data_IF_587541988902
#
_entry.id   IF_587541988902
#
_cell.length_a   1.000
_cell.length_b   1.000
_cell.length_c   1.000
_cell.angle_alpha   90.00
_cell.angle_beta   90.00
_cell.angle_gamma   90.00
#
_symmetry.space_group_name_H-M   'P 1'
#
loop_
_entity.id
_entity.type
_entity.pdbx_description
1 polymer ?
#
# COMPACT_ATOMS: atom_id res chain seq x y z
N UNK A 1 5.79 -6.82 23.81
CA UNK A 1 6.02 -6.19 22.54
C UNK A 1 4.32 -6.78 22.31
N UNK A 2 3.77 -5.75 21.63
CA UNK A 2 2.48 -5.17 20.90
C UNK A 2 2.81 -5.77 19.77
N UNK A 3 2.21 -6.40 19.15
CA UNK A 3 2.63 -7.11 17.46
C UNK A 3 2.57 -5.85 16.77
N UNK A 4 3.45 -5.68 15.72
CA UNK A 4 3.38 -4.65 14.79
C UNK A 4 1.88 -4.40 14.16
N UNK A 5 1.63 -3.36 13.81
CA UNK A 5 0.36 -3.28 13.35
C UNK A 5 0.12 -3.59 11.86
N UNK A 6 -0.97 -4.42 11.64
CA UNK A 6 -0.96 -4.67 10.16
C UNK A 6 -1.46 -3.90 9.52
N UNK A 7 -1.17 -3.14 8.52
CA UNK A 7 -1.23 -1.80 7.70
C UNK A 7 -1.66 -2.65 6.63
N UNK A 8 -3.10 -2.28 6.01
CA UNK A 8 -3.88 -2.42 5.28
C UNK A 8 -4.10 -1.17 4.36
N UNK A 9 -4.26 -1.18 2.88
CA UNK A 9 -4.21 -0.26 1.76
C UNK A 9 -6.01 -1.09 0.98
N UNK A 10 -6.93 0.15 1.55
CA UNK A 10 -7.71 0.02 1.11
C UNK A 10 -8.40 1.24 -0.39
N UNK A 11 -9.60 0.83 -0.94
CA UNK A 11 -10.64 1.38 -2.17
C UNK A 11 -11.71 1.31 -2.30
N UNK A 12 -12.60 2.23 -2.65
CA UNK A 12 -13.50 1.35 -2.96
C UNK A 12 -14.47 2.33 -3.91
N UNK A 13 -14.98 1.89 -5.00
CA UNK A 13 -15.97 2.29 -5.70
C UNK A 13 -17.54 2.41 -5.62
N UNK A 14 -17.74 3.47 -5.24
CA UNK A 14 -19.27 3.58 -5.00
C UNK A 14 -20.42 5.04 -5.38
N UNK A 15 -21.31 4.13 -5.31
CA UNK A 15 -22.35 5.80 -5.36
C UNK A 15 -22.28 6.43 -4.16
N UNK A 16 -21.72 7.73 -4.70
CA UNK A 16 -22.30 8.61 -3.43
C UNK A 16 -22.51 8.42 -2.11
N UNK A 17 -23.93 8.78 -2.79
CA UNK A 17 -25.26 9.44 -1.77
C UNK A 17 -26.16 8.04 -1.45
N UNK A 18 -25.60 7.02 -1.81
CA UNK A 18 -25.74 5.14 -1.29
C UNK A 18 -25.06 5.08 -0.12
N UNK A 19 -25.78 5.22 1.05
CA UNK A 19 -24.45 4.58 2.19
C UNK A 19 -25.17 3.06 2.39
N UNK A 20 -26.37 2.11 1.97
CA UNK A 20 -26.64 1.31 2.08
C UNK A 20 -25.52 0.00 1.58
N UNK A 21 -25.54 -1.21 1.69
CA UNK A 21 -24.59 -2.34 1.02
C UNK A 21 -24.76 -2.01 -0.72
N UNK A 22 -26.14 -1.51 -1.11
CA UNK A 22 -26.70 -1.36 -2.97
C UNK A 22 -25.61 -0.31 -3.21
N UNK A 23 -24.84 0.93 -2.68
CA UNK A 23 -24.17 1.65 -3.07
C UNK A 23 -23.03 1.48 -3.23
N UNK A 24 -22.41 0.09 -2.60
CA UNK A 24 -21.06 -0.16 -2.94
C UNK A 24 -20.95 -1.03 -4.16
N UNK A 25 -19.63 -0.37 -5.36
CA UNK A 25 -20.01 -1.30 -6.73
C UNK A 25 -18.68 -2.22 -6.44
N UNK A 26 -17.52 -1.73 -6.03
CA UNK A 26 -16.34 -2.50 -5.78
C UNK A 26 -15.30 -2.25 -4.98
N UNK A 27 -14.40 -3.42 -4.17
CA UNK A 27 -13.84 -2.95 -3.18
C UNK A 27 -12.05 -3.79 -3.12
N UNK A 28 -11.16 -2.82 -3.27
CA UNK A 28 -9.59 -3.18 -3.17
C UNK A 28 -9.26 -3.24 -1.79
N UNK A 29 -8.18 -4.08 -1.31
CA UNK A 29 -7.82 -4.16 -0.17
C UNK A 29 -6.30 -5.47 -0.41
N UNK A 30 -5.39 -4.53 0.09
CA UNK A 30 -4.10 -4.98 -0.31
C UNK A 30 -3.04 -4.53 1.15
N UNK A 31 -2.40 -5.50 1.54
CA UNK A 31 -1.38 -4.88 2.71
C UNK A 31 -0.05 -5.30 2.55
N UNK A 32 0.95 -4.84 3.36
CA UNK A 32 2.61 -4.88 3.25
C UNK A 32 2.94 -6.66 2.80
N UNK A 33 2.23 -7.62 3.22
CA UNK A 33 2.25 -8.78 2.53
C UNK A 33 2.04 -9.60 1.32
N UNK A 34 1.57 -7.84 0.87
CA UNK A 34 0.96 -8.44 -0.71
C UNK A 34 -0.50 -9.29 -0.91
N UNK A 35 -1.05 -9.71 0.22
CA UNK A 35 -2.11 -10.19 -0.03
C UNK A 35 -3.47 -9.72 -0.46
N UNK A 36 -3.84 -9.38 -1.34
CA UNK A 36 -4.84 -8.47 -2.08
C UNK A 36 -6.71 -9.29 -2.08
N UNK A 37 -7.01 -8.40 -2.12
CA UNK A 37 -8.68 -9.12 -1.72
C UNK A 37 -9.28 -7.81 -3.12
N UNK A 38 -10.34 -8.32 -3.83
CA UNK A 38 -10.89 -7.58 -4.81
C UNK A 38 -12.02 -8.28 -4.98
N UNK A 39 -13.21 -7.45 -4.93
CA UNK A 39 -14.33 -7.88 -5.35
C UNK A 39 -15.48 -6.94 -5.83
N UNK A 40 -16.03 -7.11 -6.65
CA UNK A 40 -17.60 -6.36 -7.21
C UNK A 40 -18.68 -6.44 -6.90
N UNK A 41 -19.35 -5.85 -6.15
CA UNK A 41 -20.37 -5.85 -5.56
C UNK A 41 -21.62 -6.64 -6.44
N UNK A 42 -21.92 -7.48 -6.60
CA UNK A 42 -23.45 -8.36 -7.45
C UNK A 42 -24.90 -7.50 -6.75
N UNK A 43 -24.98 -7.05 -5.84
CA UNK A 43 -26.25 -6.54 -5.25
C UNK A 43 -26.10 -5.11 -4.81
N UNK A 44 -25.24 -4.31 -5.87
CA UNK A 44 -25.18 -2.92 -6.47
C UNK A 44 -26.20 -2.52 -7.14
N UNK A 45 -26.27 -1.32 -7.16
CA UNK A 45 -27.40 -0.32 -7.51
C UNK A 45 -27.71 -0.34 -9.24
N UNK A 46 -26.89 -1.46 -9.49
CA UNK A 46 -26.77 -1.85 -11.63
C UNK A 46 -27.92 -0.53 -12.22
N UNK A 47 -29.11 -0.71 -11.88
CA UNK A 47 -29.95 0.37 -12.59
C UNK A 47 -29.60 1.37 -12.59
N UNK A 48 -29.46 1.84 -11.33
CA UNK A 48 -28.93 3.73 -10.95
C UNK A 48 -27.67 3.16 -11.75
N UNK A 49 -26.71 3.24 -11.63
CA UNK A 49 -25.29 3.03 -12.25
C UNK A 49 -25.81 3.21 -13.91
N UNK A 50 -26.02 2.45 -14.61
CA UNK A 50 -26.39 2.30 -16.31
C UNK A 50 -27.54 3.00 -16.91
N UNK A 51 -28.73 3.59 -16.08
CA UNK A 51 -29.41 4.11 -16.51
C UNK A 51 -29.99 5.43 -16.39
N UNK A 52 -29.59 5.95 -15.13
CA UNK A 52 -29.58 6.92 -13.99
C UNK A 52 -29.27 7.93 -15.21
N UNK A 53 -29.93 9.27 -14.99
CA UNK A 53 -29.16 10.94 -15.80
C UNK A 53 -28.74 11.38 -15.11
N UNK A 54 -28.52 10.83 -13.47
CA UNK A 54 -27.93 11.90 -12.35
C UNK A 54 -26.45 11.75 -12.95
N UNK A 55 -25.65 13.02 -12.49
CA UNK A 55 -23.88 13.25 -12.93
C UNK A 55 -23.34 12.10 -12.27
N UNK A 56 -23.33 11.85 -10.93
CA UNK A 56 -22.89 10.66 -10.64
C UNK A 56 -22.54 9.46 -11.13
N UNK A 57 -24.23 9.08 -12.05
CA UNK A 57 -24.26 7.88 -12.42
C UNK A 57 -23.98 8.06 -14.25
N UNK A 58 -23.70 9.45 -14.38
CA UNK A 58 -22.86 9.32 -15.94
C UNK A 58 -21.43 8.72 -15.50
N UNK A 59 -20.82 10.12 -14.55
CA UNK A 59 -19.32 9.91 -14.43
C UNK A 59 -18.97 8.02 -14.02
N UNK A 60 -19.94 7.60 -13.23
CA UNK A 60 -19.20 6.31 -13.15
C UNK A 60 -19.50 5.29 -14.30
N UNK A 61 -20.35 5.70 -15.24
CA UNK A 61 -20.48 4.89 -16.48
C UNK A 61 -19.32 4.90 -17.42
N UNK A 62 -18.33 6.61 -17.05
CA UNK A 62 -17.30 6.51 -17.81
C UNK A 62 -16.29 6.11 -17.47
N UNK A 63 -15.82 6.20 -15.69
CA UNK A 63 -14.80 5.90 -15.52
C UNK A 63 -14.83 4.77 -14.43
N UNK A 64 -15.72 3.91 -13.82
CA UNK A 64 -15.42 2.95 -13.30
C UNK A 64 -16.58 1.98 -13.55
N UNK A 65 -17.31 1.73 -14.63
CA UNK A 65 -18.30 0.40 -15.13
C UNK A 65 -17.54 0.13 -16.00
N UNK A 66 -16.86 1.11 -17.14
CA UNK A 66 -15.83 -0.11 -18.17
C UNK A 66 -14.93 -0.72 -17.49
N UNK A 67 -14.05 -0.57 -16.34
CA UNK A 67 -13.14 -1.36 -15.25
C UNK A 67 -13.51 -2.66 -14.55
N UNK A 68 -15.04 -2.63 -14.60
CA UNK A 68 -15.66 -4.02 -14.15
C UNK A 68 -15.61 -5.14 -15.10
N UNK A 69 -15.56 -6.25 -14.39
CA UNK A 69 -16.01 -7.86 -15.40
C UNK A 69 -17.43 -7.38 -15.90
N UNK A 70 -17.41 -7.35 -17.75
CA UNK A 70 -18.36 -7.46 -18.47
C UNK A 70 -18.54 -8.04 -19.60
N UNK A 71 -19.87 -8.91 -19.77
CA UNK A 71 -20.40 -9.44 -20.72
C UNK A 71 -19.86 -8.45 -22.18
N UNK A 72 -20.44 -9.56 -22.92
CA UNK A 72 -20.23 -8.98 -24.94
C UNK A 72 -21.17 -7.63 -24.67
N UNK A 73 -22.46 -7.71 -23.97
CA UNK A 73 -23.49 -6.92 -23.97
C UNK A 73 -23.09 -5.68 -23.60
N UNK A 74 -21.85 -5.61 -22.41
CA UNK A 74 -21.60 -4.29 -21.77
C UNK A 74 -22.52 -4.42 -20.14
N UNK A 75 -23.44 -5.96 -19.82
CA UNK A 75 -23.92 -5.82 -18.72
C UNK A 75 -22.68 -6.50 -17.74
N UNK A 76 -23.30 -6.62 -16.45
CA UNK A 76 -22.38 -7.10 -15.16
C UNK A 76 -22.11 -8.73 -15.59
N UNK A 77 -20.71 -9.18 -15.67
CA UNK A 77 -20.44 -10.92 -15.38
C UNK A 77 -20.78 -11.31 -14.35
N UNK A 78 -22.00 -11.48 -14.12
CA UNK A 78 -22.43 -12.24 -12.72
C UNK A 78 -21.50 -13.93 -12.59
N UNK A 79 -20.93 -14.28 -14.00
CA UNK A 79 -19.50 -15.37 -13.45
C UNK A 79 -18.51 -15.38 -13.44
N UNK A 80 -17.98 -13.76 -13.49
CA UNK A 80 -16.64 -13.47 -12.83
C UNK A 80 -16.61 -13.90 -11.65
N UNK A 81 -15.38 -14.65 -11.75
CA UNK A 81 -15.06 -14.79 -10.04
C UNK A 81 -15.14 -13.75 -9.26
N UNK A 82 -14.77 -12.33 -9.91
CA UNK A 82 -14.58 -11.06 -8.87
C UNK A 82 -15.74 -10.60 -8.47
N UNK A 83 -17.06 -11.00 -9.47
CA UNK A 83 -18.40 -10.19 -8.95
C UNK A 83 -18.82 -11.52 -8.16
N UNK A 84 -19.20 -10.91 -6.71
CA UNK A 84 -19.94 -11.59 -6.08
C UNK A 84 -21.08 -10.96 -5.39
N UNK A 85 -21.88 -11.66 -4.78
CA UNK A 85 -23.12 -11.18 -3.76
C UNK A 85 -22.38 -10.25 -2.23
N UNK A 86 -22.51 -9.54 -1.82
CA UNK A 86 -22.60 -8.52 -1.00
C UNK A 86 -22.15 -9.55 0.30
N UNK A 87 -23.13 -10.54 0.93
CA UNK A 87 -23.01 -11.62 2.03
C UNK A 87 -21.86 -12.20 1.68
N UNK A 88 -21.19 -12.90 0.48
CA UNK A 88 -19.75 -13.19 0.53
C UNK A 88 -18.90 -12.56 0.67
N UNK A 89 -18.77 -11.30 -0.52
CA UNK A 89 -17.82 -10.02 0.39
C UNK A 89 -17.88 -9.72 1.73
N UNK A 90 -18.69 -9.56 2.44
CA UNK A 90 -18.68 -9.74 3.53
C UNK A 90 -17.78 -10.37 4.52
N UNK A 91 -18.13 -12.04 4.18
CA UNK A 91 -17.58 -12.88 4.34
C UNK A 91 -16.02 -13.12 4.68
N UNK A 92 -15.69 -12.86 3.16
CA UNK A 92 -14.23 -12.40 3.00
C UNK A 92 -13.52 -11.80 3.62
N UNK A 93 -13.80 -10.46 3.77
CA UNK A 93 -13.88 -9.49 4.57
C UNK A 93 -13.32 -9.83 5.92
N UNK A 94 -14.48 -10.25 6.31
CA UNK A 94 -13.92 -10.85 8.10
C UNK A 94 -13.01 -11.33 8.10
N UNK A 95 -12.82 -12.47 6.62
CA UNK A 95 -11.77 -13.83 6.46
C UNK A 95 -10.63 -12.72 6.44
N UNK A 96 -10.89 -11.63 5.56
CA UNK A 96 -9.13 -10.92 5.51
C UNK A 96 -8.85 -10.74 6.65
N UNK A 97 -9.77 -9.72 7.81
CA UNK A 97 -8.89 -9.24 8.90
C UNK A 97 -9.35 -10.44 10.27
N UNK A 98 -9.87 -11.73 9.85
CA UNK A 98 -9.67 -12.76 11.32
C UNK A 98 -8.55 -12.48 11.73
N UNK A 99 -7.53 -12.62 11.30
CA UNK A 99 -6.07 -12.98 11.56
C UNK A 99 -4.87 -11.50 12.18
N UNK A 100 -5.67 -10.40 11.81
CA UNK A 100 -5.36 -8.85 11.58
C UNK A 100 -5.48 -8.22 13.13
N UNK A 101 -5.08 -9.06 14.24
CA UNK A 101 -5.74 -7.83 15.41
C UNK A 101 -5.07 -6.44 15.24
N UNK A 102 -5.72 -5.32 15.77
CA UNK A 102 -5.34 -3.81 15.59
C UNK A 102 -4.79 -3.77 13.79
N UNK A 103 -5.67 -3.61 12.61
CA UNK A 103 -5.31 -3.88 11.52
C UNK A 103 -5.82 -2.01 11.49
N UNK A 104 -4.81 -2.05 10.35
CA UNK A 104 -4.76 -0.14 10.36
C UNK A 104 -5.16 -0.12 8.92
N UNK A 105 -6.39 0.58 8.38
CA UNK A 105 -5.94 0.79 7.12
C UNK A 105 -6.31 2.04 6.97
N UNK A 106 -5.46 2.35 5.82
CA UNK A 106 -4.95 2.97 5.18
C UNK A 106 -6.08 3.92 3.84
N UNK A 107 -5.84 4.77 3.69
CA UNK A 107 -6.90 5.11 2.11
C UNK A 107 -6.41 6.77 2.23
N UNK A 108 -6.81 6.98 0.89
CA UNK A 108 -6.35 8.69 0.02
C UNK A 108 -7.91 8.85 0.38
N UNK A 109 -8.60 9.96 0.84
CA UNK A 109 -9.79 10.32 1.58
C UNK A 109 -10.43 9.21 1.84
N UNK A 110 -10.15 7.85 2.94
CA UNK A 110 -10.19 7.09 3.19
C UNK A 110 -11.92 7.19 3.85
N UNK A 111 -12.60 7.97 4.22
CA UNK A 111 -13.77 8.29 5.33
C UNK A 111 -15.06 7.76 4.07
N UNK A 112 -15.25 7.72 2.88
CA UNK A 112 -16.35 7.22 1.93
C UNK A 112 -16.01 5.88 1.45
N UNK A 113 -15.02 5.36 1.76
CA UNK A 113 -14.57 3.67 1.48
C UNK A 113 -15.01 3.17 2.77
N UNK A 114 -14.28 3.74 4.16
CA UNK A 114 -14.73 3.00 5.25
C UNK A 114 -16.20 2.96 6.07
N UNK A 115 -17.04 3.76 5.19
CA UNK A 115 -18.04 3.94 5.27
C UNK A 115 -19.00 2.30 4.90
N UNK A 116 -18.51 2.34 2.81
CA UNK A 116 -18.95 1.18 2.55
C UNK A 116 -18.45 0.12 3.00
N UNK A 117 -17.54 -0.53 3.70
CA UNK A 117 -17.07 -1.37 3.90
C UNK A 117 -17.94 -1.43 5.19
N UNK A 118 -17.99 -0.56 5.95
CA UNK A 118 -18.94 -0.66 7.05
C UNK A 118 -20.41 -0.89 6.59
N UNK A 119 -20.95 -0.96 5.41
CA UNK A 119 -22.43 -0.96 5.11
C UNK A 119 -22.81 -2.71 4.50
N UNK A 120 -21.51 -3.17 4.47
CA UNK A 120 -21.73 -4.51 4.32
C UNK A 120 -22.29 -5.20 5.61
N UNK A 121 -22.15 -4.57 6.99
CA UNK A 121 -22.95 -4.97 8.34
C UNK A 121 -23.69 -4.04 8.64
N UNK A 122 -24.44 -3.46 7.66
CA UNK A 122 -25.66 -2.58 7.59
C UNK A 122 -25.38 -1.38 8.64
N UNK A 123 -23.98 -1.06 8.34
CA UNK A 123 -23.04 -0.03 9.39
C UNK A 123 -23.23 -0.84 11.69
N UNK A 124 -23.89 -1.58 11.47
CA UNK A 124 -24.30 -2.69 12.35
C UNK A 124 -23.10 -2.79 13.52
N UNK A 125 -22.00 -1.99 14.15
CA UNK A 125 -20.97 -2.44 14.65
C UNK A 125 -21.31 -3.50 15.73
N UNK A 126 -21.90 -4.20 16.09
CA UNK A 126 -22.26 -5.10 17.02
C UNK A 126 -22.47 -6.21 16.05
N UNK A 127 -22.42 -6.45 14.92
CA UNK A 127 -22.16 -7.54 14.10
C UNK A 127 -21.45 -7.61 13.28
N UNK A 128 -20.36 -6.38 13.03
CA UNK A 128 -18.76 -6.34 12.67
C UNK A 128 -17.44 -6.94 13.03
N UNK A 129 -16.94 -8.34 12.72
CA UNK A 129 -15.72 -8.52 13.43
C UNK A 129 -14.89 -6.86 14.19
N UNK A 130 -14.34 -7.47 15.33
CA UNK A 130 -14.08 -6.57 16.40
C UNK A 130 -12.16 -6.30 14.97
N UNK A 131 -11.62 -7.47 14.34
CA UNK A 131 -10.21 -6.93 13.50
C UNK A 131 -10.92 -6.17 12.45
N UNK A 132 -11.89 -5.74 12.52
CA UNK A 132 -12.22 -4.56 10.74
C UNK A 132 -12.26 -3.45 11.19
N UNK A 133 -11.22 -2.75 10.78
CA UNK A 133 -11.07 -1.08 11.12
C UNK A 133 -12.16 -0.47 11.55
N UNK A 134 -12.30 0.54 12.40
CA UNK A 134 -13.41 0.96 12.52
C UNK A 134 -12.99 2.72 12.52
N UNK A 135 -11.42 3.27 11.40
CA UNK A 135 -11.40 4.32 11.33
C UNK A 135 -10.14 4.27 9.99
N UNK A 136 -10.39 5.03 9.57
CA UNK A 136 -9.15 5.51 8.00
C UNK A 136 -8.27 5.94 8.96
N UNK A 137 -6.81 5.42 8.37
CA UNK A 137 -5.84 6.33 8.21
C UNK A 137 -5.72 7.19 7.37
N UNK A 138 -5.84 8.44 7.57
CA UNK A 138 -6.06 9.13 6.09
C UNK A 138 -4.82 9.63 5.46
N UNK A 139 -4.49 8.48 3.76
CA UNK A 139 -3.40 9.31 3.41
C UNK A 139 -3.20 11.00 2.92
N UNK A 140 -4.25 11.36 2.62
CA UNK A 140 -4.33 12.88 2.14
C UNK A 140 -3.44 13.84 2.94
N UNK A 141 -3.88 13.60 4.88
CA UNK A 141 -3.78 14.28 5.96
C UNK A 141 -1.63 13.91 5.82
N UNK A 142 -1.66 12.75 5.87
CA UNK A 142 -0.52 12.71 6.17
C UNK A 142 0.81 13.13 4.82
N UNK A 143 -0.11 13.21 3.50
CA UNK A 143 0.76 13.51 2.34
C UNK A 143 1.56 15.05 2.90
N UNK A 144 0.11 15.72 3.45
CA UNK A 144 -0.50 17.24 3.22
C UNK A 144 0.35 17.88 4.28
N UNK A 145 0.62 16.83 5.38
CA UNK A 145 1.09 17.65 6.81
C UNK A 145 2.60 17.68 6.68
N UNK A 146 3.53 16.58 5.32
CA UNK A 146 4.57 16.31 5.52
C UNK A 146 5.01 16.74 4.20
N UNK A 147 4.49 17.19 3.38
CA UNK A 147 4.28 18.23 2.14
C UNK A 147 5.11 17.15 0.81
N UNK A 148 4.73 15.39 1.36
CA UNK A 148 5.22 14.27 0.61
C UNK A 148 4.87 14.61 -0.66
N UNK A 149 5.76 14.07 -1.96
CA UNK A 149 5.89 14.40 -3.31
C UNK A 149 4.95 13.25 -3.80
N UNK A 150 3.47 13.15 -4.00
CA UNK A 150 2.81 11.94 -4.33
C UNK A 150 3.45 11.08 -5.64
N UNK A 151 3.75 9.70 -5.68
CA UNK A 151 4.61 9.08 -6.80
C UNK A 151 3.22 9.37 -8.13
N UNK A 152 3.61 9.48 -9.14
CA UNK A 152 2.62 9.35 -10.26
C UNK A 152 2.26 7.36 -10.57
N UNK A 153 0.93 7.71 -10.18
CA UNK A 153 -0.19 6.02 -10.61
C UNK A 153 0.45 5.88 -11.74
N UNK A 154 0.46 4.05 -12.34
CA UNK A 154 1.08 3.70 -13.67
C UNK A 154 0.32 2.93 -14.36
N UNK A 155 -0.97 2.02 -12.77
CA UNK A 155 -1.91 1.92 -13.42
C UNK A 155 -3.39 3.09 -13.47
N UNK A 156 -4.46 1.86 -14.42
CA UNK A 156 -5.67 2.50 -14.59
C UNK A 156 -6.44 2.91 -12.88
N UNK A 157 -6.47 4.33 -12.70
CA UNK A 157 -7.54 5.06 -11.70
C UNK A 157 -9.05 4.07 -12.12
N UNK A 158 -9.14 4.60 -10.61
CA UNK A 158 -10.74 3.63 -10.68
C UNK A 158 -11.09 2.49 -10.47
N UNK A 159 -10.25 1.59 -10.24
CA UNK A 159 -9.86 0.13 -10.30
C UNK A 159 -9.90 -0.14 -8.72
N UNK A 160 -10.39 0.04 -7.79
CA UNK A 160 -10.76 -0.28 -6.58
C UNK A 160 -8.78 -0.87 -6.02
N UNK A 161 -8.79 -2.34 -6.43
CA UNK A 161 -7.22 -2.79 -6.43
C UNK A 161 -6.27 -2.08 -6.59
N UNK A 162 -6.94 -1.44 -7.91
CA UNK A 162 -5.29 -0.82 -8.31
C UNK A 162 -4.83 0.44 -7.42
N UNK A 163 -6.31 0.91 -6.98
CA UNK A 163 -5.84 2.16 -6.38
C UNK A 163 -5.48 1.90 -4.67
N UNK A 164 -6.01 0.68 -4.60
CA UNK A 164 -5.42 0.16 -2.93
C UNK A 164 -3.90 0.19 -3.08
N UNK A 165 -3.24 -0.65 -4.28
CA UNK A 165 -2.04 -0.44 -4.90
C UNK A 165 -1.44 0.47 -4.44
N UNK A 166 -1.85 1.72 -5.06
CA UNK A 166 -1.60 2.94 -5.13
C UNK A 166 -1.31 3.83 -3.80
N UNK A 167 -2.28 3.86 -2.84
CA UNK A 167 -2.08 3.83 -1.44
C UNK A 167 -1.13 3.16 -1.04
N UNK A 168 -0.76 1.97 -1.04
CA UNK A 168 0.23 1.43 -0.61
C UNK A 168 1.64 2.29 -1.02
N UNK A 169 1.70 2.47 -2.51
CA UNK A 169 2.73 3.01 -2.53
C UNK A 169 3.22 4.22 -2.41
N UNK A 170 2.35 5.25 -2.34
CA UNK A 170 1.99 6.71 -1.46
C UNK A 170 2.32 6.69 0.10
N UNK A 171 1.86 5.95 0.83
CA UNK A 171 2.40 5.50 2.17
C UNK A 171 4.16 4.83 2.31
N UNK A 172 4.40 4.02 1.39
CA UNK A 172 5.67 3.41 1.20
C UNK A 172 6.58 4.61 0.93
N UNK A 173 6.60 5.67 0.21
CA UNK A 173 7.13 6.71 -0.11
C UNK A 173 7.14 7.79 0.52
N UNK A 174 5.96 8.21 1.87
CA UNK A 174 5.83 8.93 2.97
C UNK A 174 7.01 8.22 3.37
N UNK A 175 6.57 7.13 4.24
CA UNK A 175 7.86 6.69 5.07
C UNK A 175 9.33 6.60 4.73
N UNK A 176 9.55 6.24 3.62
CA UNK A 176 10.99 6.93 3.03
C UNK A 176 11.30 8.23 3.31
N UNK A 177 10.41 8.88 2.88
CA UNK A 177 10.86 10.48 3.00
C UNK A 177 11.09 10.76 4.61
N UNK A 178 10.21 10.32 5.52
CA UNK A 178 9.92 10.82 6.62
C UNK A 178 10.82 10.38 7.53
N UNK A 179 11.28 8.57 6.85
CA UNK A 179 12.52 8.02 7.86
C UNK A 179 14.10 8.74 7.00
N UNK A 180 14.24 9.58 6.03
CA UNK A 180 15.25 10.21 6.04
C UNK A 180 15.55 11.40 6.66
N UNK A 181 14.35 12.33 6.82
CA UNK A 181 14.71 13.54 7.37
C UNK A 181 14.52 12.83 8.79
N UNK A 182 14.29 11.78 9.76
CA UNK A 182 14.55 11.69 10.42
C UNK A 182 16.20 11.49 11.16
N UNK A 183 16.47 10.80 9.77
CA UNK A 183 18.14 9.91 9.80
C UNK A 183 18.83 11.46 9.59
N UNK A 184 18.44 12.46 8.69
CA UNK A 184 19.17 13.54 8.87
C UNK A 184 19.11 14.70 10.40
N UNK A 185 17.87 14.87 10.97
CA UNK A 185 17.75 15.66 11.86
C UNK A 185 17.93 15.07 13.42
N UNK A 186 18.46 13.47 13.47
CA UNK A 186 19.28 12.91 14.12
C UNK A 186 18.08 12.02 15.37
N UNK A 187 16.79 12.51 15.08
CA UNK A 187 15.26 11.93 15.57
C UNK A 187 15.21 10.81 16.01
N UNK A 188 15.61 9.78 16.93
CA UNK A 188 15.56 8.65 17.07
C UNK A 188 14.20 7.76 17.30
N UNK A 189 12.65 8.25 16.77
CA UNK A 189 11.29 7.90 16.78
C UNK A 189 11.22 7.24 15.55
N UNK A 190 11.64 6.92 14.67
CA UNK A 190 12.15 5.42 13.38
C UNK A 190 12.96 4.46 13.96
N UNK A 191 12.67 3.62 14.04
CA UNK A 191 13.32 2.24 14.31
C UNK A 191 14.14 2.13 12.78
N UNK A 192 15.40 2.11 13.47
CA UNK A 192 16.48 1.76 12.27
C UNK A 192 16.58 0.40 11.63
N UNK A 193 15.38 -0.44 12.34
CA UNK A 193 15.16 -1.66 11.52
C UNK A 193 14.22 -1.54 10.26
N UNK A 194 13.18 -0.72 10.80
CA UNK A 194 12.21 -0.77 9.68
C UNK A 194 12.41 0.34 8.59
N UNK A 195 13.39 1.26 9.05
CA UNK A 195 14.09 2.26 7.62
C UNK A 195 14.87 1.06 7.15
N UNK A 196 16.17 0.25 7.55
CA UNK A 196 16.34 -0.66 6.70
C UNK A 196 15.57 -1.61 5.98
N UNK A 197 14.73 -2.12 6.17
CA UNK A 197 13.95 -2.78 5.58
C UNK A 197 13.35 -2.14 4.61
N UNK A 198 12.59 -0.94 4.67
CA UNK A 198 11.90 0.26 3.70
C UNK A 198 12.69 0.62 2.85
N UNK A 199 13.82 0.87 3.04
CA UNK A 199 15.22 1.20 1.94
C UNK A 199 15.33 0.07 1.02
N UNK A 200 15.35 -0.91 1.77
CA UNK A 200 15.77 -1.80 1.15
C UNK A 200 14.57 -2.88 0.02
N UNK A 201 13.50 -2.71 0.95
CA UNK A 201 12.30 -2.69 -0.44
C UNK A 201 12.12 -1.87 -1.24
N UNK A 202 12.46 -0.54 -0.77
CA UNK A 202 12.26 0.61 -2.79
C UNK A 202 13.76 0.34 -3.73
N UNK A 203 14.52 -0.23 -2.89
CA UNK A 203 15.83 -0.34 -3.57
C UNK A 203 15.47 -1.40 -4.88
N UNK A 204 15.22 -2.58 -4.26
CA UNK A 204 15.00 -3.49 -4.88
C UNK A 204 13.88 -4.03 -6.00
N UNK A 205 12.70 -2.80 -5.58
CA UNK A 205 11.42 -2.59 -7.08
C UNK A 205 11.75 -1.31 -8.05
N UNK A 206 12.83 -0.58 -7.57
CA UNK A 206 13.68 0.38 -8.76
C UNK A 206 14.01 0.00 -9.29
N UNK A 207 14.56 -1.80 -9.72
CA UNK A 207 15.73 -2.42 -10.19
C UNK A 207 14.87 -3.06 -11.33
N UNK A 208 13.84 -1.78 -12.28
CA UNK A 208 13.58 -2.39 -13.17
C UNK A 208 14.26 -1.81 -14.75
N UNK A 209 14.64 -2.50 -15.59
CA UNK A 209 16.04 -2.18 -16.60
C UNK A 209 15.07 -1.10 -17.60
N UNK A 210 15.73 -0.21 -17.57
CA UNK A 210 15.39 1.09 -17.92
C UNK A 210 15.24 2.38 -17.65
N UNK A 211 15.12 2.93 -16.58
CA UNK A 211 14.57 3.84 -15.62
C UNK A 211 15.74 4.24 -14.25
N UNK A 212 16.18 3.23 -13.47
CA UNK A 212 16.70 3.51 -12.35
C UNK A 212 17.44 4.37 -12.35
N UNK A 213 17.35 5.00 -11.41
CA UNK A 213 18.77 5.88 -10.94
C UNK A 213 19.72 5.66 -10.66
N UNK A 214 21.10 5.82 -10.77
CA UNK A 214 22.49 4.61 -10.74
C UNK A 214 22.71 4.77 -9.00
N UNK A 215 23.48 4.15 -8.69
CA UNK A 215 23.75 3.59 -7.46
C UNK A 215 24.85 5.07 -6.90
N UNK A 216 25.39 5.63 -7.93
CA UNK A 216 25.64 6.62 -7.67
C UNK A 216 25.45 8.04 -7.34
N UNK A 217 23.80 7.95 -8.03
CA UNK A 217 22.84 9.04 -7.90
C UNK A 217 22.33 8.82 -6.79
N UNK A 218 22.22 7.72 -6.02
CA UNK A 218 21.72 7.26 -4.86
C UNK A 218 22.40 8.12 -3.81
N UNK A 219 23.93 7.86 -3.66
CA UNK A 219 25.33 8.16 -3.09
C UNK A 219 25.21 9.38 -2.95
N UNK A 220 24.52 10.46 -3.64
CA UNK A 220 24.62 11.60 -4.38
C UNK A 220 23.40 12.93 -3.16
N UNK A 221 22.78 11.60 -3.19
CA UNK A 221 21.52 12.04 -1.87
C UNK A 221 21.57 11.47 -0.37
N UNK A 222 22.45 10.59 -0.37
CA UNK A 222 22.76 9.94 0.97
C UNK A 222 23.16 11.30 1.70
N UNK A 223 22.60 11.52 3.38
CA UNK A 223 23.03 12.31 3.93
C UNK A 223 24.64 12.11 4.23
N UNK A 224 25.27 13.07 4.84
CA UNK A 224 27.06 13.41 4.83
C UNK A 224 27.41 12.16 5.81
N UNK A 225 26.84 12.24 6.83
CA UNK A 225 26.79 10.92 7.88
C UNK A 225 26.72 9.54 7.53
N UNK A 226 26.11 9.22 6.41
CA UNK A 226 25.80 7.73 6.01
C UNK A 226 27.12 7.70 5.15
N UNK A 227 27.27 8.69 4.54
CA UNK A 227 28.93 8.36 3.24
C UNK A 227 29.63 8.65 4.21
N UNK A 228 30.06 9.10 5.12
CA UNK A 228 31.14 8.99 6.46
C UNK A 228 31.06 7.94 7.11
N UNK A 229 30.01 7.14 7.37
CA UNK A 229 30.15 5.83 8.00
C UNK A 229 30.40 4.76 7.32
N UNK A 230 29.95 4.88 5.89
CA UNK A 230 30.65 3.70 5.06
C UNK A 230 32.09 3.77 4.76
N UNK A 231 32.35 5.46 4.70
CA UNK A 231 34.25 5.47 4.16
C UNK A 231 34.62 5.17 5.59
N UNK A 232 34.45 5.07 6.42
CA UNK A 232 34.86 4.66 8.00
C UNK A 232 34.98 3.44 8.26
N UNK A 233 34.05 2.34 7.50
CA UNK A 233 34.07 0.65 7.81
C UNK A 233 34.46 0.21 6.49
N UNK A 234 34.72 0.88 5.40
CA UNK A 234 35.35 -0.09 4.11
C UNK A 234 35.76 1.07 3.08
N UNK A 235 37.34 1.19 3.70
CA UNK A 235 38.11 2.17 3.23
C UNK A 235 38.54 1.82 1.76
N UNK A 236 38.52 0.86 1.47
CA UNK A 236 38.54 0.49 -0.25
C UNK A 236 37.87 0.29 -1.27
N UNK A 237 36.80 1.12 -1.28
CA UNK A 237 35.97 1.52 -2.04
C UNK A 237 35.71 3.05 -3.08
N UNK A 238 37.20 3.34 -2.45
CA UNK A 238 37.64 4.82 -3.49
C UNK A 238 38.33 3.88 -4.55
N UNK A 239 39.11 3.06 -4.73
CA UNK A 239 39.51 2.65 -5.65
C UNK A 239 39.00 1.54 -6.38
N UNK A 240 37.71 1.23 -6.66
CA UNK A 240 37.18 0.60 -7.25
C UNK A 240 36.54 1.64 -9.16
N UNK A 241 36.94 2.09 -8.75
CA UNK A 241 36.71 2.95 -10.97
C UNK A 241 36.76 1.57 -11.81
N UNK A 242 35.96 1.38 -11.55
CA UNK A 242 36.08 0.35 -12.97
C UNK A 242 35.75 -1.39 -12.94
N UNK A 243 34.38 -1.59 -12.43
CA UNK A 243 34.01 -3.31 -12.48
C UNK A 243 32.33 -2.76 -11.93
N UNK A 244 31.06 -2.47 -12.47
CA UNK A 244 30.05 -2.43 -11.45
C UNK A 244 29.63 -4.02 -11.41
N UNK A 245 30.03 -5.06 -12.21
CA UNK A 245 29.37 -6.34 -12.09
C UNK A 245 30.07 -7.24 -10.70
N UNK A 246 31.24 -6.77 -10.76
CA UNK A 246 31.86 -7.73 -9.69
C UNK A 246 31.69 -6.87 -8.29
N UNK A 247 31.41 -5.41 -8.30
CA UNK A 247 31.30 -4.37 -6.90
C UNK A 247 29.81 -5.16 -6.72
N UNK A 248 29.11 -5.24 -7.11
CA UNK A 248 27.37 -5.61 -6.92
C UNK A 248 27.42 -7.16 -6.26
N UNK A 249 27.80 -8.09 -6.95
CA UNK A 249 27.92 -9.41 -5.80
C UNK A 249 28.68 -9.41 -4.86
N UNK A 250 29.86 -8.82 -4.93
CA UNK A 250 30.74 -8.86 -3.64
C UNK A 250 30.12 -7.73 -2.31
N UNK A 251 29.24 -6.75 -2.99
CA UNK A 251 28.61 -6.34 -1.84
C UNK A 251 27.52 -6.90 -1.18
N UNK A 252 26.89 -7.83 -2.44
CA UNK A 252 25.38 -8.79 -1.71
C UNK A 252 26.22 -9.57 -0.91
N UNK A 253 27.44 -10.33 -1.25
CA UNK A 253 27.80 -11.48 -0.55
C UNK A 253 28.34 -10.56 0.92
N UNK A 254 28.84 -9.59 0.77
CA UNK A 254 29.56 -8.64 2.02
C UNK A 254 28.29 -8.41 3.16
N UNK A 255 27.69 -7.81 2.40
CA UNK A 255 25.72 -7.70 3.41
C UNK A 255 25.44 -8.57 4.14
N UNK A 256 25.52 -9.91 3.38
CA UNK A 256 24.76 -10.78 3.92
C UNK A 256 25.62 -11.45 5.16
N UNK A 257 27.30 -11.52 4.61
CA UNK A 257 27.92 -11.74 5.66
C UNK A 257 28.00 -11.07 7.04
N UNK A 258 27.66 -9.71 7.08
CA UNK A 258 27.69 -8.36 7.63
C UNK A 258 26.68 -9.10 8.92
N UNK A 259 25.45 -9.07 7.96
CA UNK A 259 24.20 -9.48 8.86
C UNK A 259 23.98 -10.59 9.58
N UNK A 260 24.80 -11.80 8.79
CA UNK A 260 25.14 -13.21 9.60
C UNK A 260 25.98 -13.06 11.22
N UNK A 261 27.52 -12.27 10.84
CA UNK A 261 28.09 -12.14 12.07
C UNK A 261 27.46 -10.76 12.96
N UNK A 262 26.70 -10.05 12.66
CA UNK A 262 26.28 -9.39 13.06
C UNK A 262 25.02 -10.03 14.37
N UNK A 263 24.58 -10.51 13.71
CA UNK A 263 23.46 -11.63 14.47
C UNK A 263 24.23 -12.47 15.05
N UNK A 264 25.38 -12.68 14.89
CA UNK A 264 25.87 -13.77 16.32
C UNK A 264 26.77 -12.95 17.18
N UNK A 265 26.30 -11.83 17.44
CA UNK A 265 27.01 -11.06 18.19
C UNK A 265 25.96 -10.33 19.79
N UNK A 266 24.85 -11.27 19.71
CA UNK A 266 23.95 -10.92 20.82
C UNK A 266 24.37 -10.83 21.93
N UNK A 267 24.50 -10.18 23.18
CA UNK A 267 24.35 -10.38 24.56
C UNK A 267 23.49 -11.28 24.49
N UNK A 268 23.47 -12.54 25.63
CA UNK A 268 21.93 -13.17 26.05
C UNK A 268 20.95 -12.07 27.38
N UNK A 269 20.36 -12.46 27.27
CA UNK A 269 19.61 -11.20 28.39
C UNK A 269 20.24 -11.83 29.83
N UNK A 270 21.06 -10.99 30.57
CA UNK A 270 20.41 -11.15 32.29
C UNK A 270 19.32 -10.68 32.74
#
# INVERSE_FOLDING_TARGET
MLPAPHDTYADCEFIRHDLTVRGLISVGITDRAGRDYYAVNADMDEHYVRHSGDEAAVWLRQHVWPLLPLTADLALDRAHPDVKPADRIRQEIAAYYASRAGARMWAYFGAGDLIRIHGLWDHDWGLMPDNVPYRPRELADLIEDFHITAPAQQTPEHHALNDAHYNRLMHDVALAELAGAAALTGCPRLDRAALAELVTNCLARSATPGRGRTVEELIKVMPDWLAADIDAHEPDLATLHGGAIVARRRYEQNLAQWITAFAAQRPGPQ
#
